data_IF_477648116793
#
_entry.id   IF_477648116793
#
_cell.length_a   1.000
_cell.length_b   1.000
_cell.length_c   1.000
_cell.angle_alpha   90.00
_cell.angle_beta   90.00
_cell.angle_gamma   90.00
#
_symmetry.space_group_name_H-M   'P 1'
#
loop_
_entity.id
_entity.type
_entity.pdbx_description
1 polymer ?
#
# COMPACT_ATOMS: atom_id res chain seq x y z
N UNK A 1 22.58 -18.28 -12.16
CA UNK A 1 21.38 -19.33 -12.16
C UNK A 1 22.32 -20.75 -12.61
N UNK A 2 21.74 -21.89 -11.80
CA UNK A 2 22.10 -23.35 -12.42
C UNK A 2 21.12 -22.99 -13.46
N UNK A 3 21.66 -24.38 -14.62
CA UNK A 3 20.67 -25.17 -15.18
C UNK A 3 19.80 -25.50 -15.34
N UNK A 4 18.61 -25.69 -15.69
CA UNK A 4 17.22 -25.86 -14.92
C UNK A 4 16.34 -25.33 -14.34
N UNK A 5 17.62 -24.63 -13.49
CA UNK A 5 16.42 -23.27 -12.87
C UNK A 5 15.51 -22.03 -13.50
N UNK A 6 14.19 -21.95 -12.46
CA UNK A 6 13.12 -21.41 -13.21
C UNK A 6 13.26 -20.04 -13.37
N UNK A 7 13.62 -19.41 -14.86
CA UNK A 7 13.51 -17.92 -15.30
C UNK A 7 12.38 -17.49 -14.95
N UNK A 8 11.55 -16.71 -14.03
CA UNK A 8 10.34 -15.83 -14.50
C UNK A 8 10.56 -14.66 -14.49
N UNK A 9 10.39 -13.50 -15.33
CA UNK A 9 9.51 -12.29 -15.17
C UNK A 9 9.00 -12.03 -15.60
N UNK A 10 8.42 -11.19 -15.43
CA UNK A 10 7.40 -10.17 -15.97
C UNK A 10 7.99 -8.97 -15.87
N UNK A 11 7.03 -7.88 -17.33
CA UNK A 11 6.99 -6.90 -17.44
C UNK A 11 5.58 -6.04 -16.99
N UNK A 12 5.80 -4.59 -16.25
CA UNK A 12 4.31 -4.27 -16.24
C UNK A 12 4.74 -2.68 -16.15
N UNK A 13 3.51 -1.90 -16.47
CA UNK A 13 3.52 -0.60 -16.50
C UNK A 13 2.07 -0.20 -16.01
N UNK A 14 2.52 0.83 -15.24
CA UNK A 14 1.13 1.70 -14.80
C UNK A 14 0.01 1.86 -16.35
N UNK A 15 -1.20 1.73 -15.97
CA UNK A 15 -2.38 2.21 -17.31
C UNK A 15 -2.29 3.33 -17.92
N UNK A 16 -1.82 3.94 -17.12
CA UNK A 16 -1.51 6.11 -17.59
C UNK A 16 -0.91 5.85 -18.59
N UNK A 17 0.71 5.70 -17.93
CA UNK A 17 1.50 5.45 -19.16
C UNK A 17 1.78 4.61 -20.13
N UNK A 18 0.68 3.27 -20.14
CA UNK A 18 0.39 2.52 -20.96
C UNK A 18 -0.57 3.25 -22.33
N UNK A 19 -1.42 3.75 -21.75
CA UNK A 19 -2.64 4.79 -22.35
C UNK A 19 -1.93 5.78 -23.40
N UNK A 20 -0.85 6.10 -22.58
CA UNK A 20 -0.34 7.28 -23.34
C UNK A 20 0.44 6.81 -24.43
N UNK A 21 1.06 5.38 -24.81
CA UNK A 21 1.93 4.93 -25.66
C UNK A 21 2.87 4.10 -24.98
N UNK A 22 3.14 4.29 -23.77
CA UNK A 22 4.43 3.43 -23.40
C UNK A 22 4.51 1.77 -23.38
N UNK A 23 5.39 1.61 -24.08
CA UNK A 23 5.24 0.08 -24.84
C UNK A 23 6.69 -0.02 -24.72
N UNK A 24 7.28 -0.50 -23.18
CA UNK A 24 8.63 -0.89 -23.05
C UNK A 24 9.00 -2.45 -23.38
N UNK A 25 9.96 -2.82 -23.84
CA UNK A 25 10.36 -4.42 -24.14
C UNK A 25 11.35 -4.68 -23.06
N UNK A 26 11.64 -5.98 -22.63
CA UNK A 26 12.60 -6.70 -22.12
C UNK A 26 13.34 -8.02 -23.14
N UNK A 27 14.59 -7.78 -22.67
CA UNK A 27 15.34 -9.03 -23.43
C UNK A 27 15.85 -9.59 -22.22
N UNK A 28 16.26 -11.07 -22.11
CA UNK A 28 16.99 -11.83 -21.32
C UNK A 28 18.09 -12.07 -22.07
N UNK A 29 19.66 -11.92 -21.67
CA UNK A 29 20.99 -12.52 -22.31
C UNK A 29 21.51 -13.60 -21.39
N UNK A 30 21.80 -14.50 -22.02
CA UNK A 30 22.37 -15.38 -21.60
C UNK A 30 23.05 -16.42 -21.95
N UNK A 31 23.78 -17.30 -21.62
CA UNK A 31 24.74 -17.97 -21.96
C UNK A 31 24.03 -19.21 -22.67
N UNK A 32 24.52 -19.49 -24.23
CA UNK A 32 24.10 -20.66 -24.76
C UNK A 32 23.02 -20.50 -25.31
N UNK A 33 21.93 -19.32 -25.21
CA UNK A 33 21.03 -18.99 -25.77
C UNK A 33 20.89 -18.51 -27.08
N UNK A 34 20.33 -18.91 -27.82
CA UNK A 34 19.96 -18.26 -29.48
C UNK A 34 19.68 -16.66 -29.71
N UNK A 35 20.46 -16.17 -30.45
CA UNK A 35 19.86 -14.57 -30.81
C UNK A 35 17.99 -14.46 -31.35
N UNK A 36 17.39 -13.82 -30.78
CA UNK A 36 16.09 -13.94 -31.17
C UNK A 36 15.67 -12.57 -31.09
N UNK A 37 14.86 -11.50 -31.97
CA UNK A 37 14.60 -10.71 -32.04
C UNK A 37 15.40 -9.82 -32.17
N UNK A 38 15.07 -8.15 -32.17
CA UNK A 38 16.21 -7.31 -32.60
C UNK A 38 16.42 -6.44 -30.96
N UNK A 39 17.48 -6.24 -30.75
CA UNK A 39 17.86 -5.34 -29.74
C UNK A 39 18.61 -3.91 -29.99
N UNK A 40 17.93 -2.61 -29.40
CA UNK A 40 18.59 -1.77 -29.39
C UNK A 40 20.08 -1.73 -30.01
N UNK A 41 20.72 -0.62 -30.93
CA UNK A 41 22.02 -0.92 -31.00
C UNK A 41 22.95 -0.74 -30.13
N UNK A 42 22.49 0.82 -29.06
CA UNK A 42 23.27 0.69 -27.77
C UNK A 42 23.61 -0.69 -26.42
N UNK A 43 22.66 -1.68 -26.76
CA UNK A 43 22.99 -2.18 -26.04
C UNK A 43 23.90 -3.40 -26.23
N UNK A 44 24.38 -3.57 -25.24
CA UNK A 44 25.86 -4.68 -25.70
C UNK A 44 25.43 -5.59 -25.14
N UNK A 45 25.53 -6.88 -25.91
CA UNK A 45 25.82 -8.56 -25.31
C UNK A 45 27.08 -9.04 -25.21
N UNK A 46 27.25 -9.37 -23.58
CA UNK A 46 28.44 -9.83 -23.55
C UNK A 46 28.98 -11.55 -24.57
N UNK A 47 30.00 -11.24 -24.78
CA UNK A 47 30.51 -12.12 -25.55
C UNK A 47 30.46 -13.88 -25.06
N UNK A 48 29.96 -14.91 -26.25
CA UNK A 48 29.51 -15.89 -25.60
C UNK A 48 28.43 -16.07 -24.87
N UNK A 49 27.31 -14.92 -25.09
CA UNK A 49 25.97 -14.49 -24.75
C UNK A 49 25.05 -14.21 -26.04
N UNK A 50 23.87 -15.12 -25.90
CA UNK A 50 22.97 -14.81 -27.02
C UNK A 50 21.69 -13.98 -26.57
N UNK A 51 20.55 -13.86 -26.88
CA UNK A 51 19.51 -12.87 -26.53
C UNK A 51 18.44 -13.15 -26.62
N UNK A 52 17.41 -13.10 -25.95
CA UNK A 52 15.71 -13.54 -26.67
C UNK A 52 14.98 -11.85 -26.11
N UNK A 53 14.35 -11.62 -26.96
CA UNK A 53 13.32 -10.51 -26.77
C UNK A 53 12.26 -10.68 -26.40
N UNK A 54 11.63 -10.93 -25.15
CA UNK A 54 10.51 -10.98 -24.95
C UNK A 54 9.40 -10.37 -26.01
N UNK A 55 8.12 -10.72 -26.29
CA UNK A 55 6.82 -10.30 -26.83
C UNK A 55 6.41 -9.49 -26.16
N UNK A 56 6.01 -7.95 -26.37
CA UNK A 56 4.98 -7.10 -25.69
C UNK A 56 3.94 -6.60 -25.80
N UNK A 57 2.75 -6.88 -25.60
CA UNK A 57 1.55 -6.19 -26.13
C UNK A 57 1.37 -5.29 -24.83
N UNK A 58 0.15 -4.17 -25.64
CA UNK A 58 -0.97 -3.79 -24.12
C UNK A 58 -1.87 -4.00 -24.49
N UNK A 59 -2.18 -5.17 -23.62
CA UNK A 59 -3.45 -5.77 -23.20
C UNK A 59 -4.97 -5.05 -22.81
N UNK A 60 -5.93 -6.11 -23.83
CA UNK A 60 -7.13 -5.05 -24.05
C UNK A 60 -7.69 -4.75 -22.73
N UNK A 61 -7.73 -5.39 -21.46
CA UNK A 61 -7.84 -5.15 -19.69
C UNK A 61 -6.65 -4.48 -18.98
N UNK A 62 -6.56 -3.65 -18.08
CA UNK A 62 -5.44 -4.03 -17.08
C UNK A 62 -6.00 -4.85 -16.08
N UNK A 63 -4.55 -5.65 -15.64
CA UNK A 63 -5.34 -6.36 -13.93
C UNK A 63 -5.27 -5.39 -12.98
N UNK A 64 -5.91 -5.86 -11.91
CA UNK A 64 -6.53 -5.47 -10.48
C UNK A 64 -5.66 -5.65 -9.87
N UNK A 65 -5.29 -5.25 -8.73
CA UNK A 65 -4.16 -5.87 -7.60
C UNK A 65 -4.96 -5.42 -6.12
N UNK A 66 -4.68 -6.38 -5.62
CA UNK A 66 -5.94 -6.58 -4.25
C UNK A 66 -5.25 -5.62 -3.27
N UNK A 67 -4.03 -6.05 -2.42
CA UNK A 67 -3.45 -5.52 -1.14
C UNK A 67 -3.29 -4.28 -1.81
N UNK A 68 -2.48 -3.65 -2.48
CA UNK A 68 -2.57 -2.70 -3.11
C UNK A 68 -3.15 -1.76 -3.84
N UNK A 69 -4.56 -1.49 -3.56
CA UNK A 69 -5.52 -0.97 -4.83
C UNK A 69 -4.92 -0.51 -6.24
N UNK A 70 -4.45 -0.95 -7.10
CA UNK A 70 -3.69 -0.55 -7.60
C UNK A 70 -3.90 -1.48 -9.04
N UNK A 71 -3.71 -0.94 -10.53
CA UNK A 71 -4.09 -1.42 -11.50
C UNK A 71 -2.63 -1.11 -12.53
N UNK A 72 -2.38 -2.15 -13.41
CA UNK A 72 -1.05 -2.44 -14.41
C UNK A 72 -1.58 -3.15 -15.63
N UNK A 73 -0.52 -3.15 -16.37
CA UNK A 73 -0.75 -3.34 -17.72
C UNK A 73 0.43 -4.85 -17.83
N UNK A 74 -0.31 -5.99 -17.70
CA UNK A 74 0.91 -6.91 -17.67
C UNK A 74 1.24 -6.91 -20.08
N UNK A 75 2.64 -6.42 -19.83
CA UNK A 75 3.10 -6.58 -21.03
C UNK A 75 3.49 -7.61 -21.81
N UNK A 76 4.19 -8.39 -21.08
CA UNK A 76 5.23 -9.80 -21.76
C UNK A 76 5.41 -10.63 -20.36
N UNK A 77 5.28 -11.88 -20.35
CA UNK A 77 5.86 -12.75 -19.25
C UNK A 77 6.73 -13.87 -19.97
N UNK A 78 7.57 -14.27 -19.45
CA UNK A 78 8.73 -15.35 -19.81
C UNK A 78 9.15 -16.14 -18.15
N UNK A 79 8.54 -17.24 -18.17
CA UNK A 79 8.66 -18.61 -17.61
C UNK A 79 9.46 -19.98 -18.28
N UNK A 80 10.34 -20.03 -18.00
CA UNK A 80 11.69 -21.48 -19.04
C UNK A 80 12.68 -21.03 -18.16
N UNK A 81 13.36 -22.69 -18.16
CA UNK A 81 14.30 -23.05 -17.57
C UNK A 81 15.36 -22.50 -18.22
N UNK A 82 16.73 -22.09 -17.56
CA UNK A 82 18.27 -21.90 -17.01
C UNK A 82 18.30 -22.88 -18.72
N UNK A 83 18.73 -22.23 -19.92
CA UNK A 83 19.25 -23.22 -20.42
C UNK A 83 20.61 -24.02 -20.06
N UNK A 84 21.63 -23.21 -19.59
CA UNK A 84 22.87 -23.87 -19.31
C UNK A 84 23.16 -22.49 -17.74
N UNK A 85 24.11 -23.34 -16.93
CA UNK A 85 24.20 -22.58 -15.61
C UNK A 85 25.24 -21.49 -16.01
N UNK A 86 25.65 -20.30 -15.41
CA UNK A 86 25.82 -18.84 -15.28
C UNK A 86 25.29 -17.76 -14.84
N UNK A 87 26.09 -16.63 -15.47
CA UNK A 87 25.72 -15.18 -15.28
C UNK A 87 23.93 -14.76 -15.84
N UNK A 88 23.27 -14.36 -15.59
CA UNK A 88 21.64 -14.07 -16.45
C UNK A 88 21.91 -12.44 -16.49
N UNK A 89 21.48 -11.47 -17.54
CA UNK A 89 21.15 -10.17 -17.38
C UNK A 89 20.19 -10.34 -18.19
N UNK A 90 18.84 -9.22 -17.42
CA UNK A 90 17.51 -8.77 -18.24
C UNK A 90 18.00 -7.37 -18.77
N UNK A 91 17.52 -6.70 -20.09
CA UNK A 91 17.92 -5.25 -20.42
C UNK A 91 16.28 -5.32 -20.71
N UNK A 92 15.48 -3.90 -19.86
CA UNK A 92 14.53 -3.05 -20.43
C UNK A 92 15.02 -1.99 -21.23
N UNK A 93 14.03 -1.99 -22.21
CA UNK A 93 14.03 -0.61 -23.13
C UNK A 93 13.04 -0.44 -23.63
N UNK A 94 12.93 0.95 -24.14
CA UNK A 94 11.62 1.27 -24.70
C UNK A 94 12.33 1.99 -26.03
N UNK A 95 11.71 1.23 -27.58
CA UNK A 95 12.05 1.23 -28.50
C UNK A 95 11.72 2.62 -29.09
N UNK A 96 10.33 3.63 -28.49
CA UNK A 96 10.16 4.52 -28.75
C UNK A 96 10.92 5.75 -28.12
N UNK A 97 10.93 6.84 -28.43
CA UNK A 97 11.06 8.38 -27.59
C UNK A 97 10.26 8.41 -26.45
N UNK A 98 9.21 7.53 -25.93
CA UNK A 98 8.26 7.77 -24.61
C UNK A 98 8.82 7.42 -23.57
N UNK A 99 8.89 8.42 -22.55
CA UNK A 99 8.89 8.11 -21.03
C UNK A 99 8.33 7.19 -20.42
N UNK A 100 8.30 6.49 -19.71
CA UNK A 100 7.28 6.01 -18.24
C UNK A 100 7.73 5.25 -17.20
N UNK A 101 6.85 5.20 -16.11
CA UNK A 101 7.06 4.21 -14.79
C UNK A 101 7.10 2.53 -15.92
N UNK A 102 7.83 1.11 -15.66
CA UNK A 102 7.58 0.30 -15.26
C UNK A 102 8.10 -0.45 -13.92
N UNK A 103 7.30 -1.52 -14.04
CA UNK A 103 8.49 -2.72 -13.13
C UNK A 103 8.72 -3.66 -13.64
N UNK A 104 9.84 -4.21 -12.77
CA UNK A 104 10.50 -5.77 -13.40
C UNK A 104 10.28 -6.54 -12.32
N UNK A 105 9.35 -7.98 -12.52
CA UNK A 105 9.12 -8.72 -11.87
C UNK A 105 10.00 -9.93 -11.79
N UNK A 106 10.74 -10.08 -10.59
CA UNK A 106 11.77 -11.47 -11.04
C UNK A 106 11.75 -12.09 -10.21
N UNK A 107 11.73 -13.46 -10.60
CA UNK A 107 11.48 -14.70 -9.62
C UNK A 107 9.73 -15.19 -9.33
N UNK A 108 9.78 -16.34 -8.54
CA UNK A 108 8.32 -16.72 -8.29
C UNK A 108 7.93 -16.89 -6.74
N UNK A 109 9.29 -16.33 -6.02
CA UNK A 109 9.24 -16.57 -4.14
C UNK A 109 8.70 -15.14 -3.76
N UNK A 110 7.28 -14.92 -3.05
CA UNK A 110 6.71 -13.72 -2.13
C UNK A 110 8.04 -14.44 -1.13
N UNK A 111 8.40 -13.09 -0.50
CA UNK A 111 9.13 -13.10 1.00
C UNK A 111 9.23 -11.83 0.99
N UNK A 112 8.46 -11.55 2.70
CA UNK A 112 8.55 -10.17 3.60
C UNK A 112 9.27 -10.63 4.59
N UNK A 113 10.49 -10.11 4.69
CA UNK A 113 10.85 -9.45 5.98
C UNK A 113 9.12 -8.62 7.46
N UNK A 114 9.52 -8.71 8.60
CA UNK A 114 8.70 -8.21 9.41
C UNK A 114 9.27 -6.78 8.94
N UNK A 115 9.96 -5.90 8.55
CA UNK A 115 10.46 -4.79 8.15
C UNK A 115 9.91 -4.51 7.03
N UNK A 116 9.69 -5.06 5.77
CA UNK A 116 9.22 -4.61 4.62
C UNK A 116 7.73 -4.68 4.86
N UNK A 117 7.13 -5.65 5.47
CA UNK A 117 5.78 -6.16 6.03
C UNK A 117 5.08 -5.17 6.64
N UNK A 118 6.57 -4.35 8.13
CA UNK A 118 5.61 -2.99 8.94
C UNK A 118 5.25 -1.95 8.01
N UNK A 119 6.60 -1.61 6.77
CA UNK A 119 6.55 -0.49 5.99
C UNK A 119 5.46 -0.43 4.67
N UNK A 120 4.44 -1.37 4.49
CA UNK A 120 3.77 -1.52 3.86
C UNK A 120 2.87 -0.12 3.68
N UNK A 121 2.64 1.06 4.59
CA UNK A 121 1.55 1.87 4.57
C UNK A 121 2.79 2.83 3.42
N UNK A 122 4.27 2.96 3.95
CA UNK A 122 4.77 4.36 3.47
C UNK A 122 5.32 3.09 1.85
N UNK A 123 5.33 2.07 1.88
CA UNK A 123 5.57 1.65 0.28
C UNK A 123 4.72 1.82 -0.71
N UNK A 124 3.08 1.81 -0.49
CA UNK A 124 2.00 2.22 -0.86
C UNK A 124 1.71 3.76 -1.53
N UNK A 125 2.99 4.39 -0.96
CA UNK A 125 2.84 5.65 -1.61
C UNK A 125 3.77 5.76 -2.61
N UNK A 126 4.61 5.03 -3.06
CA UNK A 126 5.95 4.82 -3.76
C UNK A 126 5.21 4.08 -5.12
N UNK A 127 4.30 3.07 -4.49
CA UNK A 127 3.45 2.36 -5.45
C UNK A 127 2.49 3.40 -6.16
N UNK A 128 1.62 3.87 -5.59
CA UNK A 128 0.68 5.29 -6.22
C UNK A 128 1.29 6.58 -7.15
N UNK A 129 2.67 7.06 -6.45
CA UNK A 129 3.39 7.46 -7.16
C UNK A 129 3.89 6.63 -8.55
N UNK A 130 4.48 5.97 -8.65
CA UNK A 130 4.38 4.66 -9.65
C UNK A 130 3.90 4.81 -11.12
N UNK A 131 2.48 4.49 -10.57
CA UNK A 131 0.84 4.74 -10.90
C UNK A 131 0.71 5.95 -11.49
N UNK A 132 1.67 7.02 -11.53
CA UNK A 132 1.42 8.48 -11.95
C UNK A 132 0.58 9.43 -10.84
N UNK A 133 0.16 8.84 -9.98
CA UNK A 133 -0.49 9.51 -9.08
C UNK A 133 0.07 10.89 -8.32
N UNK A 134 -0.50 11.85 -8.42
CA UNK A 134 0.04 13.04 -7.61
C UNK A 134 0.33 13.18 -5.67
N UNK A 135 1.24 13.27 -5.33
CA UNK A 135 1.12 13.28 -3.39
C UNK A 135 -0.01 13.68 -2.78
N UNK A 136 -0.54 14.99 -3.30
CA UNK A 136 -2.07 15.51 -2.46
C UNK A 136 -3.42 14.46 -3.16
N UNK A 137 -3.11 13.42 -4.00
CA UNK A 137 -4.81 12.98 -4.31
C UNK A 137 -4.57 11.64 -3.86
N UNK A 138 -3.13 10.97 -3.46
CA UNK A 138 -2.62 10.24 -2.22
C UNK A 138 -3.01 10.40 -0.87
N UNK A 139 -2.68 11.52 -0.70
CA UNK A 139 -2.93 12.31 1.22
C UNK A 139 -3.64 12.76 1.15
N UNK A 140 -4.58 12.90 0.23
CA UNK A 140 -5.65 14.25 0.86
C UNK A 140 -7.09 13.41 1.39
N UNK A 141 -7.05 11.80 0.77
CA UNK A 141 -8.07 11.15 1.62
C UNK A 141 -8.09 10.77 3.81
N UNK A 142 -6.54 10.60 3.73
CA UNK A 142 -6.23 10.51 5.20
C UNK A 142 -6.35 12.16 5.89
N UNK A 143 -5.61 13.03 4.96
CA UNK A 143 -5.77 14.11 5.16
C UNK A 143 -7.16 14.89 5.95
N UNK A 144 -7.90 15.01 4.90
CA UNK A 144 -9.17 15.06 5.08
C UNK A 144 -10.53 14.43 6.12
N UNK A 145 -9.83 13.24 6.15
CA UNK A 145 -10.60 12.87 7.01
C UNK A 145 -10.64 12.58 8.82
N UNK A 146 -8.96 12.76 9.09
CA UNK A 146 -8.44 13.35 10.23
C UNK A 146 -9.04 14.69 9.96
N UNK A 147 -8.34 15.86 9.34
CA UNK A 147 -9.11 17.67 9.36
C UNK A 147 -10.29 17.53 9.79
N UNK A 148 -11.42 16.92 9.19
CA UNK A 148 -13.04 16.65 9.01
C UNK A 148 -13.12 16.87 10.67
N UNK A 149 -12.86 15.22 11.12
CA UNK A 149 -12.68 14.51 11.82
C UNK A 149 -12.21 15.25 13.48
N UNK A 150 -11.50 16.00 13.35
CA UNK A 150 -10.64 16.79 14.31
C UNK A 150 -11.58 17.94 14.62
N UNK A 151 -11.97 18.52 13.20
CA UNK A 151 -12.83 19.59 13.61
C UNK A 151 -14.43 19.51 14.08
N UNK A 152 -15.38 18.16 13.99
CA UNK A 152 -16.21 18.00 14.14
C UNK A 152 -16.45 17.40 15.32
N UNK A 153 -15.51 17.01 15.96
CA UNK A 153 -14.86 17.23 17.33
C UNK A 153 -15.17 17.81 17.99
N UNK A 154 -14.03 18.99 17.36
CA UNK A 154 -14.15 20.46 18.08
C UNK A 154 -15.40 21.31 18.42
N UNK A 155 -16.26 20.73 17.47
CA UNK A 155 -17.28 21.57 17.31
C UNK A 155 -18.53 20.67 18.37
N UNK A 156 -18.54 19.66 18.13
CA UNK A 156 -19.66 18.82 18.99
C UNK A 156 -19.23 18.76 20.34
N UNK A 157 -18.04 19.21 20.80
CA UNK A 157 -17.17 18.97 22.22
C UNK A 157 -18.09 20.49 23.16
N UNK A 158 -18.32 21.28 22.65
CA UNK A 158 -18.64 22.64 22.54
C UNK A 158 -19.81 22.35 23.44
N UNK A 159 -20.80 21.41 23.37
CA UNK A 159 -21.71 20.98 23.64
C UNK A 159 -21.86 19.77 24.35
N UNK A 160 -20.63 19.30 25.41
CA UNK A 160 -20.52 18.33 26.44
C UNK A 160 -20.62 18.85 27.64
N UNK A 161 -21.02 17.98 28.46
CA UNK A 161 -21.31 18.48 30.09
C UNK A 161 -20.34 18.26 30.83
N UNK A 162 -19.28 17.18 30.02
CA UNK A 162 -18.13 16.63 30.82
C UNK A 162 -17.09 17.10 29.67
N UNK A 163 -15.77 17.69 30.51
CA UNK A 163 -14.78 18.14 29.77
C UNK A 163 -14.05 16.37 28.97
N UNK A 164 -13.30 16.91 27.97
CA UNK A 164 -12.33 15.10 27.53
C UNK A 164 -11.22 15.67 27.69
N UNK A 165 -11.02 14.16 28.18
CA UNK A 165 -9.74 13.70 28.61
C UNK A 165 -8.43 13.66 27.79
N UNK A 166 -6.89 13.41 28.03
CA UNK A 166 -6.37 13.04 27.59
C UNK A 166 -6.14 11.94 27.23
N UNK A 167 -6.55 11.03 27.56
CA UNK A 167 -6.42 9.59 26.97
C UNK A 167 -7.75 9.34 25.94
N UNK A 168 -8.99 9.93 26.37
CA UNK A 168 -10.07 10.43 25.08
C UNK A 168 -9.85 10.63 23.95
N UNK A 169 -8.74 12.15 23.97
CA UNK A 169 -8.70 12.30 22.95
C UNK A 169 -7.31 11.90 22.37
N UNK A 170 -6.36 11.01 22.87
CA UNK A 170 -6.18 10.34 21.79
C UNK A 170 -6.41 9.28 21.09
N UNK A 171 -7.28 8.74 21.90
CA UNK A 171 -8.29 7.08 21.33
C UNK A 171 -9.15 8.21 20.27
N UNK A 172 -9.77 9.29 20.09
CA UNK A 172 -9.97 9.86 18.96
C UNK A 172 -9.16 9.81 17.67
N UNK A 173 -8.52 10.53 18.24
CA UNK A 173 -7.11 11.01 17.32
C UNK A 173 -6.66 9.51 16.45
N UNK A 174 -6.39 8.69 17.38
CA UNK A 174 -6.05 6.97 16.95
C UNK A 174 -7.09 6.25 15.89
N UNK A 175 -8.44 7.42 16.54
CA UNK A 175 -9.39 6.50 15.89
C UNK A 175 -9.47 6.94 13.98
N UNK A 176 -9.57 8.09 14.45
CA UNK A 176 -9.54 9.22 12.84
C UNK A 176 -8.59 8.79 11.90
N UNK A 177 -6.99 8.52 12.52
CA UNK A 177 -6.22 7.71 11.90
C UNK A 177 -6.21 6.72 11.39
N UNK A 178 -6.99 5.79 11.60
CA UNK A 178 -7.01 4.22 11.61
C UNK A 178 -8.83 4.16 10.47
N UNK A 179 -9.60 5.14 10.41
CA UNK A 179 -10.50 5.63 9.72
C UNK A 179 -10.25 5.99 8.52
N UNK A 180 -9.23 7.09 8.63
CA UNK A 180 -8.52 7.38 7.40
C UNK A 180 -7.80 6.85 6.28
N UNK A 181 -7.20 5.40 7.09
CA UNK A 181 -6.73 4.21 6.48
C UNK A 181 -7.67 3.72 5.49
N UNK A 182 -9.12 3.36 6.09
CA UNK A 182 -9.79 3.00 5.71
C UNK A 182 -11.01 3.81 4.52
N UNK A 183 -10.79 4.64 4.43
CA UNK A 183 -11.30 6.24 3.61
C UNK A 183 -10.25 5.99 2.42
N UNK A 184 -8.90 5.82 2.53
CA UNK A 184 -8.24 6.12 1.50
C UNK A 184 -8.04 4.83 0.85
N UNK A 185 -7.89 3.42 1.28
CA UNK A 185 -7.99 2.10 0.41
C UNK A 185 -9.78 2.32 -0.24
N UNK A 186 -11.11 2.74 0.51
CA UNK A 186 -11.85 3.26 -0.28
C UNK A 186 -11.65 4.03 -1.74
N UNK A 187 -11.49 5.08 -1.45
CA UNK A 187 -10.99 6.21 -2.42
C UNK A 187 -9.77 5.34 -3.25
N UNK A 188 -9.06 5.04 -3.30
CA UNK A 188 -7.91 4.23 -3.90
C UNK A 188 -8.42 3.14 -4.85
N UNK A 189 -9.30 1.90 -4.33
CA UNK A 189 -9.86 1.21 -4.84
C UNK A 189 -11.20 1.30 -5.86
N UNK A 190 -11.66 3.13 -5.67
CA UNK A 190 -12.57 3.22 -6.47
C UNK A 190 -12.10 4.04 -7.69
N UNK A 191 -10.86 4.33 -7.35
CA UNK A 191 -10.01 4.97 -8.54
C UNK A 191 -9.33 3.87 -9.12
N UNK A 192 -9.17 2.47 -9.31
CA UNK A 192 -8.72 2.09 -9.93
C UNK A 192 -9.36 0.84 -10.16
N UNK A 193 -10.52 0.22 -9.83
CA UNK A 193 -11.52 -0.55 -10.65
C UNK A 193 -11.90 0.71 -11.66
N UNK A 194 -12.26 1.81 -12.11
CA UNK A 194 -12.59 1.69 -13.52
C UNK A 194 -11.58 1.75 -14.62
N UNK A 195 -10.06 1.30 -14.29
CA UNK A 195 -9.32 0.93 -14.90
C UNK A 195 -9.41 -0.29 -15.19
N UNK A 196 -10.00 -0.88 -14.65
CA UNK A 196 -9.03 -2.98 -14.27
C UNK A 196 -10.28 -3.54 -14.29
N UNK A 197 -10.54 -4.71 -14.83
CA UNK A 197 -12.08 -6.05 -14.55
C UNK A 197 -11.95 -6.36 -13.05
N UNK A 198 -13.17 -6.27 -12.63
CA UNK A 198 -13.11 -6.46 -11.43
C UNK A 198 -12.94 -7.91 -11.23
N UNK A 199 -12.01 -8.35 -10.40
CA UNK A 199 -11.89 -9.70 -10.31
C UNK A 199 -11.99 -10.07 -8.86
N UNK A 200 -11.83 -11.23 -8.19
CA UNK A 200 -12.02 -12.22 -7.03
C UNK A 200 -10.97 -11.04 -5.75
N UNK A 201 -9.71 -10.17 -6.56
CA UNK A 201 -9.12 -9.81 -5.77
C UNK A 201 -9.36 -8.34 -5.16
N UNK A 202 -10.48 -8.24 -5.60
CA UNK A 202 -11.12 -6.68 -5.50
C UNK A 202 -12.02 -7.18 -3.53
N UNK A 203 -12.69 -8.30 -3.19
CA UNK A 203 -12.62 -9.36 -2.20
C UNK A 203 -10.95 -8.43 -1.34
N UNK A 204 -10.13 -8.41 -0.90
CA UNK A 204 -8.73 -8.29 -0.75
C UNK A 204 -8.95 -6.83 -0.08
N UNK A 205 -9.08 -5.58 -1.15
CA UNK A 205 -8.93 -4.12 -0.67
C UNK A 205 -10.35 -3.98 -0.12
N UNK A 206 -11.75 -5.08 -0.39
CA UNK A 206 -12.74 -4.69 0.33
C UNK A 206 -12.46 -5.15 2.41
N UNK A 207 -11.59 -5.99 2.09
CA UNK A 207 -11.17 -6.60 3.67
C UNK A 207 -10.50 -5.45 4.68
N UNK A 208 -9.61 -4.80 3.36
CA UNK A 208 -8.29 -3.93 3.94
C UNK A 208 -9.24 -2.57 3.81
N UNK A 209 -9.92 -2.30 3.77
CA UNK A 209 -10.97 -0.86 4.04
C UNK A 209 -11.53 -1.38 5.11
N UNK A 210 -12.61 -2.81 5.29
CA UNK A 210 -13.81 -2.56 6.01
C UNK A 210 -13.03 -2.97 7.51
N UNK A 211 -12.12 -3.63 7.77
CA UNK A 211 -11.20 -4.08 9.06
C UNK A 211 -10.82 -3.09 9.50
N UNK A 212 -10.04 -1.75 9.24
CA UNK A 212 -9.25 -1.03 9.71
C UNK A 212 -10.52 0.42 9.82
N UNK A 213 -11.84 0.07 8.93
CA UNK A 213 -13.02 0.83 9.49
C UNK A 213 -13.73 0.78 10.84
N UNK A 214 -13.66 -0.70 10.70
CA UNK A 214 -14.32 -0.81 12.20
C UNK A 214 -13.26 -0.67 13.06
N UNK A 215 -12.16 -0.74 13.38
CA UNK A 215 -11.34 -0.79 14.24
C UNK A 215 -11.15 0.74 14.42
N UNK A 216 -11.07 1.66 13.34
CA UNK A 216 -11.48 3.23 13.66
C UNK A 216 -12.75 3.43 14.50
N UNK A 217 -13.89 3.04 13.75
CA UNK A 217 -15.16 3.12 14.62
C UNK A 217 -15.25 2.58 15.80
N UNK A 218 -14.79 1.52 16.16
CA UNK A 218 -14.86 1.37 17.65
C UNK A 218 -13.81 2.11 18.40
N UNK A 219 -12.61 2.23 17.42
CA UNK A 219 -11.88 3.48 18.92
C UNK A 219 -12.80 4.66 18.91
N UNK A 220 -13.47 5.22 18.18
CA UNK A 220 -13.86 6.77 18.58
C UNK A 220 -15.18 6.55 19.19
N UNK A 221 -15.95 5.65 19.04
CA UNK A 221 -16.62 5.32 20.01
C UNK A 221 -16.39 5.22 21.25
N UNK A 222 -15.19 4.62 21.52
CA UNK A 222 -14.65 4.27 22.67
C UNK A 222 -14.32 5.63 23.39
N UNK A 223 -13.52 6.50 22.42
CA UNK A 223 -13.06 7.81 22.96
C UNK A 223 -14.44 8.55 23.38
N UNK A 224 -15.45 8.23 22.32
CA UNK A 224 -16.24 9.34 22.82
C UNK A 224 -17.02 8.63 23.77
N UNK A 225 -17.10 7.78 24.58
CA UNK A 225 -17.62 7.55 26.00
C UNK A 225 -16.77 8.70 26.78
N UNK A 226 -18.01 8.17 28.21
CA UNK A 226 -17.50 8.92 29.69
C UNK A 226 -17.22 8.29 30.68
N UNK A 227 -16.21 8.37 31.53
CA UNK A 227 -15.71 8.07 32.27
C UNK A 227 -14.53 7.46 32.86
N UNK A 228 -14.03 6.40 33.66
CA UNK A 228 -12.42 5.79 33.77
C UNK A 228 -12.30 4.95 32.89
N UNK A 229 -11.73 4.52 31.78
CA UNK A 229 -11.95 3.11 31.60
C UNK A 229 -11.36 1.88 32.18
N UNK A 230 -12.17 1.03 32.44
CA UNK A 230 -12.09 -0.38 33.22
C UNK A 230 -11.04 -0.75 32.40
N UNK A 231 -10.28 -2.12 33.60
CA UNK A 231 -8.89 -2.92 32.97
C UNK A 231 -9.44 -3.54 31.67
N UNK A 232 -10.95 -4.25 31.42
CA UNK A 232 -11.19 -4.91 30.05
C UNK A 232 -11.10 -3.85 28.75
N UNK A 233 -11.82 -2.69 29.05
CA UNK A 233 -11.40 -1.75 28.12
C UNK A 233 -9.81 -1.61 27.58
N UNK A 234 -9.04 -1.32 28.38
CA UNK A 234 -7.47 -0.74 28.32
C UNK A 234 -7.15 -2.35 27.43
N UNK A 235 -7.21 -3.51 28.00
CA UNK A 235 -7.66 -5.27 27.36
C UNK A 235 -8.15 -5.08 25.85
N UNK A 236 -9.37 -4.39 25.79
CA UNK A 236 -9.60 -4.29 24.51
C UNK A 236 -9.21 -3.31 23.51
N UNK A 237 -8.79 -1.98 23.90
CA UNK A 237 -8.24 -0.79 23.30
C UNK A 237 -6.71 -1.30 22.74
N UNK A 238 -5.89 -2.16 23.74
CA UNK A 238 -4.72 -2.87 23.22
C UNK A 238 -4.47 -3.32 22.29
N UNK A 239 -5.86 -4.50 22.42
CA UNK A 239 -6.12 -5.51 20.83
C UNK A 239 -6.60 -4.99 19.73
N UNK A 240 -7.35 -3.68 19.83
CA UNK A 240 -7.45 -3.26 18.34
C UNK A 240 -6.40 -2.20 17.93
N UNK A 241 -5.34 -2.00 18.43
CA UNK A 241 -4.11 -1.39 18.34
C UNK A 241 -3.56 -2.62 17.82
N UNK A 242 -3.02 -3.68 18.42
CA UNK A 242 -1.96 -4.63 17.64
C UNK A 242 -2.73 -5.18 16.63
N UNK A 243 -3.72 -5.69 16.47
CA UNK A 243 -4.48 -5.58 15.19
C UNK A 243 -4.76 -4.79 14.15
N UNK A 244 -4.50 -3.11 14.49
CA UNK A 244 -4.04 -2.15 13.65
C UNK A 244 -2.72 -2.03 13.26
N UNK A 245 -1.96 -2.30 13.91
CA UNK A 245 -0.76 -2.81 13.53
C UNK A 245 -0.06 -4.08 12.30
N UNK A 246 -1.31 -5.04 12.63
CA UNK A 246 -1.22 -6.08 11.48
C UNK A 246 -1.56 -5.82 10.83
N UNK A 247 -2.81 -4.58 10.16
CA UNK A 247 -3.81 -4.54 8.75
C UNK A 247 -3.16 -2.70 8.25
N UNK A 248 -2.02 -2.48 8.77
CA UNK A 248 -1.43 -1.53 8.33
C UNK A 248 -2.12 0.07 8.50
N UNK A 249 -2.45 0.15 9.59
CA UNK A 249 -3.78 1.17 9.65
C UNK A 249 -3.30 2.29 10.40
N UNK A 250 -3.39 3.45 10.12
CA UNK A 250 -3.53 4.49 10.48
C UNK A 250 -1.85 5.26 10.63
N UNK A 251 -0.93 4.90 9.23
CA UNK A 251 0.51 4.56 8.98
C UNK A 251 1.11 4.13 10.55
N UNK A 252 0.56 3.26 10.81
CA UNK A 252 0.94 2.43 12.14
C UNK A 252 1.04 3.86 13.57
N UNK A 253 0.53 4.96 13.13
CA UNK A 253 1.23 6.18 14.39
C UNK A 253 -0.34 5.56 15.15
N UNK A 254 -1.47 5.49 13.99
CA UNK A 254 -2.66 5.57 15.27
C UNK A 254 -2.83 4.20 16.04
N UNK A 255 -2.53 2.62 15.79
CA UNK A 255 -1.94 2.21 16.43
C UNK A 255 -1.42 2.46 17.76
N UNK A 256 -0.03 2.48 17.56
CA UNK A 256 0.64 3.43 18.87
C UNK A 256 -0.03 4.24 19.53
N UNK A 257 -0.71 5.24 19.04
CA UNK A 257 -1.69 5.92 19.95
C UNK A 257 -2.63 5.41 21.05
N UNK A 258 -3.27 4.13 20.08
CA UNK A 258 -4.36 3.78 21.25
C UNK A 258 -3.60 3.21 22.15
N UNK A 259 -2.77 2.48 21.65
CA UNK A 259 -1.93 1.70 22.93
C UNK A 259 -1.44 2.43 24.04
N UNK A 260 -0.63 3.25 23.70
CA UNK A 260 -0.55 4.73 24.43
C UNK A 260 -1.42 5.22 25.35
N UNK A 261 -2.82 5.65 24.78
CA UNK A 261 -4.05 5.95 25.54
C UNK A 261 -4.54 4.88 26.78
N UNK A 262 -4.24 3.44 26.26
CA UNK A 262 -4.55 2.05 27.09
C UNK A 262 -3.68 2.04 28.27
N UNK A 263 -2.74 2.71 28.15
CA UNK A 263 -1.74 2.45 28.90
C UNK A 263 -1.48 3.95 29.79
N UNK A 264 -2.36 4.65 29.65
CA UNK A 264 -2.13 6.08 30.56
C UNK A 264 -3.22 5.93 32.00
N UNK A 265 -2.30 6.87 33.00
CA UNK A 265 -3.14 6.25 34.06
C UNK A 265 -4.35 7.28 34.80
N UNK A 266 -5.20 6.97 35.49
CA UNK A 266 -6.96 7.52 35.30
C UNK A 266 -6.07 9.37 36.00
N UNK A 267 -5.25 9.39 36.53
CA UNK A 267 -4.24 10.56 37.35
C UNK A 267 -4.31 11.83 36.42
N UNK A 268 -3.51 11.10 35.26
CA UNK A 268 -3.04 12.28 33.84
C UNK A 268 -4.04 12.37 33.21
N UNK A 269 -4.91 11.89 33.33
CA UNK A 269 -6.44 12.14 32.04
C UNK A 269 -6.69 13.66 32.12
N UNK A 270 -6.60 14.53 33.14
CA UNK A 270 -7.05 15.67 33.08
C UNK A 270 -6.43 16.98 32.78
N UNK A 271 -7.29 17.66 31.96
CA UNK A 271 -6.43 18.57 31.75
C UNK A 271 -5.58 20.09 32.38
N UNK A 272 -5.04 20.38 32.47
CA UNK A 272 -4.42 21.31 33.50
C UNK A 272 -5.74 22.40 33.07
N UNK A 273 -6.15 22.80 34.22
CA UNK A 273 -7.65 23.38 34.51
C UNK A 273 -8.93 22.85 34.60
N UNK A 274 -8.71 21.61 34.73
CA UNK A 274 -10.40 21.07 35.26
C UNK A 274 -10.42 20.84 36.65
N UNK A 275 -10.96 22.23 37.55
CA UNK A 275 -10.55 21.85 38.58
C UNK A 275 -11.38 21.01 39.44
N UNK A 276 -10.57 20.49 40.73
CA UNK A 276 -11.89 19.67 41.36
C UNK A 276 -12.87 20.56 41.95
N UNK A 277 -13.93 20.41 42.22
CA UNK A 277 -14.92 21.15 43.15
C UNK A 277 -14.15 20.19 44.66
N UNK A 278 -14.17 21.02 45.47
CA UNK A 278 -13.50 20.78 47.08
C UNK A 278 -14.86 20.35 47.59
#
# INVERSE_FOLDING_TARGET
MEEGDRLLLDLIVPVKDGDEGFLPRMAILAPGMPDQGVLPSWVEVPDGYGHQVIETSIPEEATYEGFTPSSFYDLGRTDSPAPVSGKYYVVVFSPASQEGNFALVVGYGESFTLQEWLLIPFSLYTVYRWQGQEPWAILAPMVLTVALGVLLIAYVRKNRPEGMDLGHSLLLLSGLMIAGTAVSTLVQTVITVRDSHLGPEVAISVFLFLLPGLLGYLLLRRGWRTGTPTREDRVKVIAMGLLGVLVWAGYLIGPIIAISAAALPDKLGKWPGQNTPK
#
